data_IF_900032159940
#
_entry.id   IF_900032159940
#
_cell.length_a   1.000
_cell.length_b   1.000
_cell.length_c   1.000
_cell.angle_alpha   90.00
_cell.angle_beta   90.00
_cell.angle_gamma   90.00
#
_symmetry.space_group_name_H-M   'P 1'
#
loop_
_entity.id
_entity.type
_entity.pdbx_description
1 polymer ?
#
# COMPACT_ATOMS: atom_id res chain seq x y z
N UNK A 1 -14.35 3.52 -18.66
CA UNK A 1 -14.97 2.02 -17.98
C UNK A 1 -15.02 2.71 -16.57
N UNK A 2 -15.91 1.51 -15.72
CA UNK A 2 -16.44 2.21 -14.29
C UNK A 2 -14.93 2.08 -13.84
N UNK A 3 -13.56 1.58 -13.78
CA UNK A 3 -12.39 2.09 -13.07
C UNK A 3 -12.23 3.40 -13.53
N UNK A 4 -11.89 3.27 -15.08
CA UNK A 4 -11.33 4.74 -15.62
C UNK A 4 -12.39 6.19 -14.75
N UNK A 5 -13.52 6.01 -14.89
CA UNK A 5 -14.50 6.86 -14.64
C UNK A 5 -14.51 7.08 -13.00
N UNK A 6 -14.02 5.76 -12.21
CA UNK A 6 -13.44 6.30 -10.63
C UNK A 6 -12.81 6.92 -10.63
N UNK A 7 -11.14 6.47 -11.18
CA UNK A 7 -10.42 7.63 -10.97
C UNK A 7 -10.63 8.89 -11.57
N UNK A 8 -11.22 9.33 -12.50
CA UNK A 8 -11.66 10.49 -12.83
C UNK A 8 -12.04 11.27 -11.70
N UNK A 9 -13.24 10.53 -11.08
CA UNK A 9 -13.91 11.22 -10.33
C UNK A 9 -13.05 11.48 -9.30
N UNK A 10 -12.42 10.69 -9.05
CA UNK A 10 -11.49 11.04 -7.75
C UNK A 10 -10.60 11.62 -7.50
N UNK A 11 -9.55 11.90 -8.81
CA UNK A 11 -8.95 12.66 -9.34
C UNK A 11 -9.42 14.54 -9.15
N UNK A 12 -10.63 14.07 -9.34
CA UNK A 12 -11.33 15.95 -9.13
C UNK A 12 -11.38 16.30 -7.92
N UNK A 13 -12.09 15.19 -7.27
CA UNK A 13 -12.34 15.27 -5.30
C UNK A 13 -11.50 15.70 -4.71
N UNK A 14 -9.60 15.10 -4.75
CA UNK A 14 -8.90 14.99 -4.63
C UNK A 14 -8.02 16.59 -4.94
N UNK A 15 -8.32 17.28 -5.73
CA UNK A 15 -8.29 18.74 -5.75
C UNK A 15 -9.04 19.36 -5.10
N UNK A 16 -9.85 19.26 -4.40
CA UNK A 16 -10.75 19.95 -3.48
C UNK A 16 -10.50 19.82 -2.53
N UNK A 17 -9.27 18.85 -1.84
CA UNK A 17 -9.33 18.54 -0.67
C UNK A 17 -7.88 18.83 -0.22
N UNK A 18 -7.39 18.98 0.71
CA UNK A 18 -5.64 19.30 1.39
C UNK A 18 -5.63 18.37 2.35
N UNK A 19 -4.11 17.59 2.62
CA UNK A 19 -3.95 16.86 3.62
C UNK A 19 -4.28 17.49 5.22
N UNK A 20 -4.16 19.23 4.93
CA UNK A 20 -4.49 19.31 6.55
C UNK A 20 -5.49 20.15 6.50
N UNK A 21 -6.55 19.95 6.07
CA UNK A 21 -7.82 20.79 5.59
C UNK A 21 -8.82 20.64 6.97
N UNK A 22 -8.34 19.56 8.09
CA UNK A 22 -8.95 19.20 9.08
C UNK A 22 -10.10 18.03 9.01
N UNK A 23 -9.92 17.73 7.43
CA UNK A 23 -10.88 16.63 7.02
C UNK A 23 -9.74 15.04 6.50
N UNK A 24 -10.28 13.96 6.58
CA UNK A 24 -10.02 12.89 6.47
C UNK A 24 -10.50 12.68 4.77
N UNK A 25 -11.01 13.54 4.18
CA UNK A 25 -11.11 13.36 2.10
C UNK A 25 -9.87 13.31 1.52
N UNK A 26 -8.78 13.89 1.85
CA UNK A 26 -7.93 13.92 0.97
C UNK A 26 -6.94 12.24 1.24
N UNK A 27 -6.76 11.78 2.83
CA UNK A 27 -6.75 10.49 2.43
C UNK A 27 -7.57 9.41 2.25
N UNK A 28 -9.06 9.59 1.76
CA UNK A 28 -10.18 8.23 1.38
C UNK A 28 -9.89 9.08 -0.31
N UNK A 29 -9.73 10.31 -0.76
CA UNK A 29 -9.54 10.31 -2.52
C UNK A 29 -8.19 9.45 -2.32
N UNK A 30 -7.20 10.06 -1.94
CA UNK A 30 -5.74 9.29 -2.47
C UNK A 30 -5.39 7.76 -2.46
N UNK A 31 -6.17 7.04 -0.69
CA UNK A 31 -6.52 5.76 -1.04
C UNK A 31 -7.33 5.34 -1.70
N UNK A 32 -8.36 5.73 -2.37
CA UNK A 32 -9.13 5.12 -3.51
C UNK A 32 -8.70 5.08 -4.70
N UNK A 33 -7.42 6.02 -5.03
CA UNK A 33 -6.78 6.29 -6.26
C UNK A 33 -6.18 5.11 -6.26
N UNK A 34 -5.51 5.01 -5.35
CA UNK A 34 -4.56 3.80 -4.70
C UNK A 34 -4.97 2.62 -5.04
N UNK A 35 -6.35 2.20 -4.74
CA UNK A 35 -6.86 0.76 -5.39
C UNK A 35 -7.33 1.12 -7.03
N UNK A 36 -8.04 1.86 -7.30
CA UNK A 36 -8.02 1.65 -8.69
C UNK A 36 -6.96 1.97 -9.73
N UNK A 37 -6.02 1.90 -9.45
CA UNK A 37 -4.39 2.14 -10.01
C UNK A 37 -3.90 0.21 -9.67
N UNK A 38 -4.12 -0.35 -8.45
CA UNK A 38 -4.19 -1.35 -8.36
C UNK A 38 -4.68 -2.54 -8.78
N UNK A 39 -6.09 -2.14 -9.22
CA UNK A 39 -6.78 -3.17 -9.67
C UNK A 39 -6.46 -3.01 -11.59
N UNK A 40 -5.96 -1.83 -11.67
CA UNK A 40 -5.23 -1.76 -13.40
C UNK A 40 -3.67 -2.74 -13.34
N UNK A 41 -3.39 -3.01 -12.00
CA UNK A 41 -2.02 -3.72 -12.76
C UNK A 41 -0.62 -2.33 -12.57
N UNK A 42 -0.80 -1.35 -11.66
CA UNK A 42 -0.09 0.20 -11.97
C UNK A 42 0.98 0.21 -10.41
N UNK A 43 1.16 -0.67 -10.25
CA UNK A 43 1.65 -0.34 -8.51
C UNK A 43 2.14 0.44 -8.38
N UNK A 44 3.53 0.78 -9.39
CA UNK A 44 4.31 2.26 -9.21
C UNK A 44 2.98 3.53 -8.74
N UNK A 45 2.07 3.62 -9.43
CA UNK A 45 0.54 4.63 -9.78
C UNK A 45 0.78 4.69 -8.18
N UNK A 46 -0.04 3.60 -7.79
CA UNK A 46 -0.39 3.71 -6.97
C UNK A 46 0.05 3.62 -5.50
N UNK A 47 1.26 3.59 -5.35
CA UNK A 47 2.27 3.55 -4.28
C UNK A 47 2.72 5.35 -4.08
N UNK A 48 2.48 6.29 -5.34
CA UNK A 48 2.64 7.44 -4.96
C UNK A 48 1.30 8.03 -4.48
N UNK A 49 0.38 7.43 -4.69
CA UNK A 49 -0.99 7.65 -3.96
C UNK A 49 -1.36 6.90 -2.62
N UNK A 50 -0.89 5.94 -2.70
CA UNK A 50 -0.77 5.89 -0.93
C UNK A 50 0.32 6.47 -0.14
N UNK A 51 1.55 6.76 -0.59
CA UNK A 51 2.06 8.15 0.13
C UNK A 51 1.42 9.37 0.28
N UNK A 52 0.75 9.87 -1.01
CA UNK A 52 0.13 10.73 -0.52
C UNK A 52 -1.03 10.93 0.62
N UNK A 53 -1.60 9.70 0.61
CA UNK A 53 -2.75 9.51 1.83
C UNK A 53 -2.29 9.82 2.73
N UNK A 54 -0.67 9.53 3.23
CA UNK A 54 -0.59 9.19 4.52
C UNK A 54 0.24 10.63 5.03
N UNK A 55 0.39 11.73 3.95
CA UNK A 55 0.54 13.02 4.16
C UNK A 55 -0.36 13.71 4.76
N UNK A 56 -1.97 12.89 5.02
CA UNK A 56 -2.66 13.56 5.98
C UNK A 56 -2.80 13.91 7.40
N UNK A 57 -3.52 15.08 7.81
CA UNK A 57 -3.37 15.51 9.54
C UNK A 57 -4.09 14.32 10.14
N UNK A 58 -3.39 14.18 11.44
CA UNK A 58 -4.64 13.44 12.23
C UNK A 58 -4.70 11.93 11.81
N UNK A 59 -4.31 11.11 11.16
CA UNK A 59 -4.84 10.02 10.55
C UNK A 59 -4.38 9.22 12.22
N UNK A 60 -5.43 8.14 12.34
CA UNK A 60 -5.12 7.45 13.45
C UNK A 60 -4.71 6.28 12.98
N UNK A 61 -3.68 5.28 14.08
CA UNK A 61 -3.10 4.14 13.41
C UNK A 61 -3.53 3.15 13.14
N UNK A 62 -4.87 2.99 12.80
CA UNK A 62 -5.52 1.55 12.24
C UNK A 62 -5.56 2.37 11.04
N UNK A 63 -5.90 3.70 10.39
CA UNK A 63 -5.40 3.94 9.21
C UNK A 63 -4.54 3.97 8.43
N UNK A 64 -2.82 4.11 8.92
CA UNK A 64 -1.58 4.09 9.15
C UNK A 64 -1.31 2.54 8.48
N UNK A 65 -1.58 1.71 9.37
CA UNK A 65 -2.03 0.46 9.38
C UNK A 65 -2.64 0.17 7.88
N UNK A 66 -3.15 0.51 7.83
CA UNK A 66 -4.68 0.25 6.27
C UNK A 66 -3.83 0.59 5.16
N UNK A 67 -2.90 1.53 5.28
CA UNK A 67 -2.03 2.29 4.32
C UNK A 67 -0.78 1.50 4.08
N UNK A 68 0.02 0.97 4.92
CA UNK A 68 1.34 0.37 5.56
C UNK A 68 1.10 -0.94 4.57
N UNK A 69 -0.48 -1.43 4.46
CA UNK A 69 -0.64 -2.73 4.30
C UNK A 69 -0.51 -2.75 2.25
N UNK A 70 -1.67 -1.35 1.98
CA UNK A 70 -1.66 -1.26 0.98
C UNK A 70 -0.20 -0.72 -0.38
N UNK A 71 0.21 -0.20 0.45
CA UNK A 71 2.09 -0.01 0.67
C UNK A 71 2.54 -1.61 -0.06
N UNK A 72 2.56 -2.30 1.09
CA UNK A 72 3.35 -3.76 1.30
C UNK A 72 3.10 -4.60 -0.40
N UNK A 73 1.47 -4.51 -0.34
CA UNK A 73 0.88 -5.10 -1.75
C UNK A 73 1.46 -4.71 -3.33
N UNK A 74 1.39 -3.27 -3.29
CA UNK A 74 1.80 -2.57 -3.92
C UNK A 74 3.78 -2.93 -4.14
N UNK A 75 4.32 -2.95 -3.31
CA UNK A 75 5.65 -3.52 -3.91
C UNK A 75 5.43 -4.68 -3.89
N UNK A 76 5.32 -5.69 -3.22
CA UNK A 76 4.68 -7.19 -4.00
C UNK A 76 4.09 -7.50 -5.06
N UNK A 77 3.56 -6.80 -5.74
CA UNK A 77 3.17 -6.31 -7.06
C UNK A 77 4.40 -6.06 -8.24
N UNK A 78 4.93 -4.87 -7.58
CA UNK A 78 5.80 -4.24 -8.69
C UNK A 78 7.10 -5.42 -8.66
N UNK A 79 7.24 -6.61 -7.85
CA UNK A 79 8.39 -7.69 -7.67
C UNK A 79 9.44 -7.31 -6.68
N UNK A 80 9.25 -5.80 -5.96
CA UNK A 80 10.15 -5.36 -5.06
C UNK A 80 9.74 -6.19 -3.92
N UNK A 81 9.51 -7.25 -2.98
CA UNK A 81 9.21 -7.79 -2.37
C UNK A 81 10.66 -7.55 -0.81
N UNK A 82 11.70 -7.06 -0.93
CA UNK A 82 12.26 -6.84 0.47
C UNK A 82 11.45 -5.84 0.94
N UNK A 83 11.02 -4.69 0.28
CA UNK A 83 10.42 -3.52 0.90
C UNK A 83 8.94 -3.62 1.07
N UNK A 84 8.30 -5.05 0.51
CA UNK A 84 7.16 -5.76 0.58
C UNK A 84 7.38 -5.77 2.28
N UNK A 85 8.43 -6.82 2.31
CA UNK A 85 8.81 -7.16 3.64
C UNK A 85 8.64 -5.95 4.78
N UNK A 86 9.73 -5.24 4.74
CA UNK A 86 9.44 -4.30 5.55
C UNK A 86 8.42 -3.17 5.83
N UNK A 87 7.35 -3.25 4.74
CA UNK A 87 6.21 -2.84 5.69
C UNK A 87 5.30 -3.96 6.12
N UNK A 88 5.58 -4.98 5.54
CA UNK A 88 4.55 -5.83 6.39
C UNK A 88 5.45 -6.19 7.69
N UNK A 89 6.23 -6.03 8.05
CA UNK A 89 7.28 -6.12 9.54
C UNK A 89 6.71 -4.80 10.65
N UNK A 90 6.58 -3.86 9.58
CA UNK A 90 6.10 -2.59 10.36
C UNK A 90 5.01 -3.07 11.04
N UNK A 91 4.28 -3.47 10.22
CA UNK A 91 2.42 -3.50 10.36
C UNK A 91 2.26 -4.59 11.89
N UNK A 92 3.30 -5.64 11.53
CA UNK A 92 3.51 -6.59 12.36
C UNK A 92 4.12 -6.07 13.93
N UNK A 93 4.74 -5.35 14.28
CA UNK A 93 5.35 -5.02 15.13
C UNK A 93 4.06 -4.05 15.65
N UNK A 94 3.22 -4.03 15.50
CA UNK A 94 2.11 -2.70 15.91
C UNK A 94 1.16 -3.59 16.40
N UNK A 95 0.40 -4.48 15.36
CA UNK A 95 -0.21 -5.54 15.27
C UNK A 95 -0.10 -7.06 14.76
N UNK A 96 0.62 -8.04 15.75
CA UNK A 96 0.14 -9.01 14.84
C UNK A 96 -0.93 -9.80 14.56
N UNK A 97 -1.62 -9.20 14.90
CA UNK A 97 -2.98 -9.78 14.20
C UNK A 97 -3.44 -9.13 12.80
N UNK A 98 -2.77 -8.02 12.77
CA UNK A 98 -3.31 -7.37 11.31
C UNK A 98 -3.97 -8.04 10.41
N UNK A 99 -4.92 -8.49 10.05
CA UNK A 99 -4.97 -9.07 8.66
C UNK A 99 -4.86 -10.20 8.68
N UNK A 100 -3.80 -10.92 7.99
CA UNK A 100 -3.14 -11.80 7.07
C UNK A 100 -1.73 -11.75 7.19
N UNK A 101 -1.09 -10.71 8.12
CA UNK A 101 0.64 -9.98 8.00
C UNK A 101 1.29 -11.10 8.32
N UNK A 102 1.27 -11.97 9.60
CA UNK A 102 1.85 -13.35 9.63
C UNK A 102 1.84 -14.01 8.82
N UNK A 103 0.93 -14.46 7.85
CA UNK A 103 1.21 -15.21 6.73
C UNK A 103 2.07 -14.64 5.45
N UNK A 104 1.52 -13.68 5.14
CA UNK A 104 2.51 -12.35 4.26
C UNK A 104 4.04 -12.91 4.49
N UNK A 105 4.42 -12.29 5.88
CA UNK A 105 5.86 -12.43 6.19
C UNK A 105 6.34 -13.88 6.07
N UNK A 106 5.52 -15.07 6.39
CA UNK A 106 5.83 -16.03 6.03
C UNK A 106 6.43 -16.56 4.87
N UNK A 107 5.45 -16.09 3.68
CA UNK A 107 5.69 -16.65 2.59
C UNK A 107 6.68 -15.66 2.38
N UNK A 108 6.65 -14.18 2.05
CA UNK A 108 7.98 -13.41 1.62
C UNK A 108 9.25 -14.00 1.47
N UNK A 109 9.67 -14.45 3.46
CA UNK A 109 10.72 -14.98 4.17
C UNK A 109 10.82 -16.04 3.41
N UNK A 110 10.22 -16.88 2.94
CA UNK A 110 10.63 -18.47 2.15
C UNK A 110 10.70 -18.24 0.76
N UNK A 111 10.50 -17.45 0.05
CA UNK A 111 10.73 -16.81 -1.30
C UNK A 111 12.10 -15.83 -1.45
N UNK A 112 12.51 -15.79 -0.38
CA UNK A 112 13.83 -14.57 0.25
C UNK A 112 14.92 -15.76 0.45
N UNK A 113 14.62 -16.85 0.80
CA UNK A 113 15.38 -18.29 0.99
C UNK A 113 15.67 -18.77 -0.38
N UNK A 114 14.07 -19.48 -1.03
CA UNK A 114 14.77 -20.12 -2.25
C UNK A 114 15.34 -18.61 -3.12
N UNK A 115 15.40 -17.89 -3.38
CA UNK A 115 15.92 -16.83 -4.67
C UNK A 115 17.49 -16.92 -3.95
N UNK A 116 17.88 -16.93 -2.53
CA UNK A 116 19.41 -16.98 -1.90
C UNK A 116 19.94 -18.47 -2.52
N UNK A 117 19.18 -19.68 -2.43
CA UNK A 117 19.61 -20.84 -2.52
C UNK A 117 20.06 -21.13 -4.07
N UNK A 118 19.40 -20.69 -4.78
CA UNK A 118 19.02 -20.76 -6.07
C UNK A 118 20.31 -20.24 -6.82
N UNK A 119 21.15 -18.84 -5.84
CA UNK A 119 22.13 -18.06 -6.46
C UNK A 119 23.22 -18.83 -6.51
N UNK A 120 23.74 -20.33 -5.45
CA UNK A 120 24.83 -21.01 -5.28
C UNK A 120 25.02 -22.56 -5.82
N UNK A 121 24.28 -22.73 -6.90
CA UNK A 121 24.34 -23.61 -7.43
C UNK A 121 24.98 -23.99 -8.53
N UNK A 122 26.43 -24.27 -8.51
CA UNK A 122 27.69 -24.73 -9.62
C UNK A 122 27.01 -25.67 -10.61
#
# INVERSE_FOLDING_TARGET
GLIEDAISEFQEAVKLASPDDGTKRYFYCCNMLGICFMEKQLPNIALMWYQRAMQTLGLEEEELQGLRYEIANAYEMSGEKDRALEFFEQIYAIDVNYRDVGQRLAQLQAFRQSDQEGNYSF
#
